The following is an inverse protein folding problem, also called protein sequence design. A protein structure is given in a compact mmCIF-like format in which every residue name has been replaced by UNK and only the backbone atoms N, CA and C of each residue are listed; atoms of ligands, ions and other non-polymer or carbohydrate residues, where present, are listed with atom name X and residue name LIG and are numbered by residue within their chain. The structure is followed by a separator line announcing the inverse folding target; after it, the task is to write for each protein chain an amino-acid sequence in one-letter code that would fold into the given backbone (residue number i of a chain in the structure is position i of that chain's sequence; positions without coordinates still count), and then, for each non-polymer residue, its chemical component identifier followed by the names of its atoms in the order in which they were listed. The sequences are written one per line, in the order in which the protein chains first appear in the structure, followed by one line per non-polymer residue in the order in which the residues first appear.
data_IF_233146702710
#
_entry.id   IF_233146702710
#
_cell.length_a   1.000
_cell.length_b   1.000
_cell.length_c   1.000
_cell.angle_alpha   90.00
_cell.angle_beta   90.00
_cell.angle_gamma   90.00
#
_symmetry.space_group_name_H-M   'P 1'
#
loop_
_entity.id
_entity.type
_entity.pdbx_description
1 polymer ?
#
# COMPACT_ATOMS: atom_id res chain seq x y z
N UNK A 1 29.30 -12.03 17.92
CA UNK A 1 27.78 -12.78 18.45
C UNK A 1 26.96 -12.86 17.39
N UNK A 2 26.44 -12.15 16.41
CA UNK A 2 25.07 -11.96 15.74
C UNK A 2 24.11 -12.94 16.32
N UNK A 3 23.46 -11.81 16.90
CA UNK A 3 21.66 -12.81 17.09
C UNK A 3 20.75 -12.95 16.13
N UNK A 4 21.18 -14.15 15.42
CA UNK A 4 19.71 -14.00 14.29
C UNK A 4 18.69 -14.60 15.68
N UNK A 5 17.51 -13.29 15.81
CA UNK A 5 16.31 -13.50 15.54
C UNK A 5 15.08 -13.56 14.56
N UNK A 6 14.52 -14.53 14.90
CA UNK A 6 13.28 -14.41 13.34
C UNK A 6 12.14 -14.14 14.58
N UNK A 7 11.40 -13.25 13.88
CA UNK A 7 10.00 -12.73 14.70
C UNK A 7 9.17 -13.83 13.82
N UNK A 8 8.35 -14.94 14.91
CA UNK A 8 7.46 -15.99 14.27
C UNK A 8 6.09 -15.25 15.11
N UNK A 9 5.04 -14.47 14.57
CA UNK A 9 3.86 -14.38 14.84
C UNK A 9 3.46 -15.99 14.82
N UNK A 10 3.04 -16.53 16.12
CA UNK A 10 2.28 -17.37 16.12
C UNK A 10 1.12 -17.66 16.69
N UNK A 11 -0.16 -18.15 16.25
CA UNK A 11 -1.69 -18.06 16.85
C UNK A 11 -1.49 -19.80 17.20
N UNK A 12 -1.83 -20.03 18.81
CA UNK A 12 -2.10 -21.35 19.12
C UNK A 12 -3.51 -21.49 18.56
N UNK A 13 -3.53 -23.09 17.57
CA UNK A 13 -4.46 -23.33 17.23
C UNK A 13 -5.38 -24.55 18.45
N UNK A 14 -6.54 -23.49 18.46
CA UNK A 14 -7.17 -24.10 19.62
C UNK A 14 -8.81 -23.84 18.77
N UNK A 15 -9.65 -25.14 18.55
CA UNK A 15 -11.10 -24.61 18.37
C UNK A 15 -11.84 -24.56 18.98
N UNK A 16 -12.12 -22.56 19.32
CA UNK A 16 -13.27 -22.53 19.91
C UNK A 16 -12.75 -21.99 21.37
N UNK A 17 -13.21 -20.74 21.65
CA UNK A 17 -13.59 -20.25 22.98
C UNK A 17 -12.32 -20.12 24.42
N UNK A 18 -11.21 -20.16 23.55
CA UNK A 18 -10.38 -19.27 25.30
C UNK A 18 -9.16 -18.63 24.52
N UNK A 19 -9.59 -17.64 24.46
CA UNK A 19 -9.43 -16.30 24.12
C UNK A 19 -8.83 -15.64 25.10
N UNK A 20 -8.73 -15.34 26.37
CA UNK A 20 -7.98 -15.07 27.00
C UNK A 20 -6.42 -14.91 27.36
N UNK A 21 -5.80 -15.75 27.35
CA UNK A 21 -4.92 -16.45 27.68
C UNK A 21 -3.74 -16.15 26.40
N UNK A 22 -4.07 -16.04 25.28
CA UNK A 22 -3.10 -15.30 24.09
C UNK A 22 -3.13 -14.34 24.61
N UNK A 23 -3.90 -13.48 24.86
CA UNK A 23 -3.61 -11.96 25.45
C UNK A 23 -2.40 -11.89 26.71
N UNK A 24 -2.42 -12.47 27.03
CA UNK A 24 -1.39 -12.67 28.57
C UNK A 24 0.12 -12.91 27.96
N UNK A 25 0.45 -13.79 27.18
CA UNK A 25 1.11 -14.21 26.22
C UNK A 25 2.38 -12.60 25.74
N UNK A 26 1.24 -11.74 24.64
CA UNK A 26 1.43 -11.05 23.94
C UNK A 26 2.46 -9.73 25.19
N UNK A 27 1.97 -9.69 26.73
CA UNK A 27 2.24 -9.07 27.71
C UNK A 27 3.38 -9.36 28.47
N UNK A 28 4.07 -10.62 28.40
CA UNK A 28 4.90 -11.26 29.42
C UNK A 28 6.07 -10.53 28.60
N UNK A 29 7.66 -10.07 29.64
CA UNK A 29 8.41 -10.07 28.91
C UNK A 29 8.85 -11.65 28.14
N UNK A 30 10.52 -11.16 27.68
CA UNK A 30 11.06 -12.33 27.40
C UNK A 30 11.38 -13.53 28.41
N UNK A 31 11.44 -13.53 29.50
CA UNK A 31 11.81 -14.26 30.82
C UNK A 31 11.12 -14.81 31.37
N UNK A 32 9.93 -14.89 31.26
CA UNK A 32 8.96 -15.61 31.40
C UNK A 32 8.03 -16.54 30.27
N UNK A 33 9.10 -17.38 29.05
CA UNK A 33 8.84 -18.07 28.14
C UNK A 33 8.45 -19.70 28.80
N UNK A 34 7.08 -20.36 28.65
CA UNK A 34 7.07 -21.47 29.19
C UNK A 34 7.79 -22.57 29.17
N UNK A 35 8.19 -23.18 29.60
CA UNK A 35 9.32 -24.69 29.39
C UNK A 35 8.43 -25.22 28.48
N UNK A 36 9.35 -25.98 27.27
CA UNK A 36 8.69 -26.10 26.16
C UNK A 36 7.92 -26.14 24.88
N UNK A 37 8.26 -24.06 24.68
CA UNK A 37 7.65 -23.76 23.90
C UNK A 37 8.19 -24.05 22.51
N UNK A 38 9.63 -24.74 22.85
CA UNK A 38 10.14 -24.78 21.63
C UNK A 38 9.93 -26.36 21.18
N UNK A 39 9.44 -27.23 21.97
CA UNK A 39 8.57 -28.24 22.08
C UNK A 39 7.10 -28.33 20.84
N UNK A 40 7.01 -26.89 21.35
CA UNK A 40 5.42 -26.84 20.58
C UNK A 40 5.51 -25.56 19.57
N UNK A 41 6.70 -25.10 18.94
CA UNK A 41 6.48 -24.41 17.99
C UNK A 41 6.27 -25.15 16.65
N UNK A 42 6.99 -26.40 16.65
CA UNK A 42 6.27 -27.41 15.62
C UNK A 42 5.03 -27.38 14.93
N UNK A 43 4.00 -27.61 16.10
CA UNK A 43 2.91 -27.45 15.88
C UNK A 43 1.92 -26.61 16.11
N UNK A 44 2.82 -25.09 15.81
CA UNK A 44 1.86 -23.61 15.58
C UNK A 44 2.62 -23.59 13.84
N UNK A 45 1.29 -23.58 13.46
CA UNK A 45 0.75 -23.11 12.13
C UNK A 45 1.34 -21.46 12.00
N UNK A 46 2.02 -21.24 11.23
CA UNK A 46 2.41 -19.81 10.50
C UNK A 46 1.27 -19.32 10.47
N UNK A 47 1.23 -17.89 10.92
CA UNK A 47 -0.10 -16.68 10.69
C UNK A 47 0.79 -15.85 9.05
N UNK A 48 0.31 -16.33 7.98
CA UNK A 48 0.14 -14.57 7.01
C UNK A 48 -0.48 -14.03 7.43
N UNK A 49 0.00 -12.55 7.20
CA UNK A 49 -0.75 -11.65 6.76
C UNK A 49 -1.79 -11.19 5.60
N UNK A 50 -2.40 -10.45 6.02
CA UNK A 50 -3.50 -10.15 4.55
C UNK A 50 -2.67 -9.94 3.05
N UNK A 51 -1.61 -8.86 4.10
CA UNK A 51 -0.40 -8.25 2.67
C UNK A 51 0.81 -7.80 3.53
N UNK A 52 1.81 -7.83 2.77
CA UNK A 52 2.83 -7.24 3.09
C UNK A 52 3.40 -5.62 2.54
N UNK A 53 4.16 -4.50 2.69
CA UNK A 53 4.25 -3.61 1.76
C UNK A 53 4.66 -2.47 2.94
N UNK A 54 5.29 -1.57 2.43
CA UNK A 54 6.03 -0.05 3.23
C UNK A 54 4.54 0.70 3.60
N UNK A 55 4.69 1.17 4.77
CA UNK A 55 3.79 1.93 5.60
C UNK A 55 3.73 3.08 5.38
N UNK A 56 3.35 4.27 5.79
CA UNK A 56 3.81 5.53 6.03
C UNK A 56 3.80 5.60 7.27
N UNK A 57 4.83 6.15 8.54
CA UNK A 57 4.54 6.26 9.66
C UNK A 57 3.60 6.99 10.12
N UNK A 58 3.06 6.70 11.09
CA UNK A 58 1.83 7.52 11.94
C UNK A 58 2.31 8.78 11.97
N UNK A 59 0.78 9.69 11.87
CA UNK A 59 1.09 11.32 12.29
C UNK A 59 1.60 11.30 13.55
N UNK A 60 2.75 11.92 13.69
CA UNK A 60 2.61 12.82 15.10
C UNK A 60 1.87 13.87 15.82
N UNK A 61 0.95 13.11 16.72
CA UNK A 61 0.34 14.33 17.11
C UNK A 61 0.97 15.93 17.92
N UNK A 62 1.39 16.72 16.84
CA UNK A 62 2.21 17.47 17.50
C UNK A 62 1.65 18.84 18.33
N UNK A 63 1.37 18.53 19.90
CA UNK A 63 1.72 19.31 20.63
C UNK A 63 3.02 19.90 21.24
N UNK A 64 4.06 19.30 20.18
CA UNK A 64 5.33 20.33 20.94
C UNK A 64 6.55 20.18 19.18
N UNK A 65 6.84 21.25 19.40
CA UNK A 65 7.90 21.82 18.50
C UNK A 65 9.11 20.48 17.32
N UNK A 66 8.34 19.44 16.99
CA UNK A 66 9.43 18.84 15.88
C UNK A 66 8.71 18.25 14.77
N UNK A 67 7.81 19.26 14.33
CA UNK A 67 7.33 18.46 12.45
C UNK A 67 7.84 19.44 12.00
N UNK A 68 9.04 18.89 11.11
CA UNK A 68 9.61 20.20 9.81
C UNK A 68 8.87 19.94 8.90
N UNK A 69 8.74 20.97 7.93
CA UNK A 69 7.63 21.17 6.60
C UNK A 69 7.56 19.75 5.69
N UNK A 70 8.12 18.86 6.22
CA UNK A 70 8.53 17.76 5.27
C UNK A 70 7.36 16.47 4.82
N UNK A 71 6.46 16.87 5.69
CA UNK A 71 5.32 16.03 5.86
C UNK A 71 4.22 16.16 4.83
N UNK A 72 4.42 15.25 3.91
CA UNK A 72 3.46 15.54 2.80
C UNK A 72 2.05 15.57 2.64
N UNK A 73 0.93 15.52 4.00
CA UNK A 73 0.10 15.33 4.74
C UNK A 73 -0.41 15.98 5.53
N UNK A 74 0.13 17.23 5.32
CA UNK A 74 -0.64 18.82 6.18
C UNK A 74 -1.54 19.70 4.96
N UNK A 75 -2.60 18.49 5.26
CA UNK A 75 -4.32 18.88 5.84
C UNK A 75 -4.59 19.38 7.24
N UNK A 76 -4.72 20.62 7.72
CA UNK A 76 -4.71 20.72 9.17
C UNK A 76 -6.18 20.54 9.37
N UNK A 77 -5.50 18.89 10.26
CA UNK A 77 -7.19 18.01 10.41
C UNK A 77 -7.88 18.95 11.68
N UNK A 78 -9.03 19.52 11.19
CA UNK A 78 -9.97 19.87 12.81
C UNK A 78 -9.28 19.23 13.56
N UNK A 79 -9.47 19.48 14.73
CA UNK A 79 -9.35 18.32 16.23
C UNK A 79 -9.93 17.41 16.27
N UNK A 80 -10.97 17.24 15.50
CA UNK A 80 -11.70 15.97 15.08
C UNK A 80 -11.04 14.62 14.52
N UNK A 81 -10.18 15.04 13.36
CA UNK A 81 -9.52 14.55 12.56
C UNK A 81 -8.42 14.06 12.47
N UNK A 82 -7.34 14.18 13.78
CA UNK A 82 -5.95 14.44 13.87
C UNK A 82 -5.43 12.49 13.61
N UNK A 83 -6.43 11.69 14.19
CA UNK A 83 -5.99 10.16 14.06
C UNK A 83 -6.57 9.25 12.47
N UNK A 84 -7.34 10.29 11.95
CA UNK A 84 -8.23 9.48 11.03
C UNK A 84 -7.35 9.21 9.45
N UNK A 85 -6.60 8.07 9.00
CA UNK A 85 -6.60 7.65 7.59
C UNK A 85 -6.11 8.53 6.52
N UNK A 86 -5.53 8.19 5.48
CA UNK A 86 -5.33 9.04 4.25
C UNK A 86 -5.22 8.16 3.17
N UNK A 87 -5.93 7.00 2.88
CA UNK A 87 -6.83 5.70 2.37
C UNK A 87 -8.41 6.45 2.75
N UNK A 88 -9.27 7.06 1.66
CA UNK A 88 -10.27 7.54 2.15
C UNK A 88 -10.60 9.14 3.13
N UNK A 89 -9.25 10.23 2.71
CA UNK A 89 -9.48 11.01 3.53
C UNK A 89 -10.80 11.63 3.41
N UNK A 90 -11.26 12.35 5.15
CA UNK A 90 -12.74 13.10 4.84
C UNK A 90 -12.47 14.34 3.76
N UNK A 91 -12.92 14.47 2.72
CA UNK A 91 -13.75 15.51 1.62
C UNK A 91 -14.71 15.83 2.29
N UNK A 92 -14.89 16.52 3.04
CA UNK A 92 -16.20 17.18 3.70
C UNK A 92 -16.99 16.47 4.94
N UNK A 93 -18.03 15.91 4.74
CA UNK A 93 -18.96 15.25 6.18
C UNK A 93 -18.74 13.61 5.40
N UNK A 94 -18.51 12.83 6.98
CA UNK A 94 -18.00 11.70 6.82
C UNK A 94 -19.13 10.73 6.36
N UNK A 95 -18.82 10.10 5.30
CA UNK A 95 -19.44 9.38 4.46
C UNK A 95 -20.80 8.48 5.93
N UNK A 96 -21.59 8.49 5.95
CA UNK A 96 -22.49 7.89 6.25
C UNK A 96 -21.97 6.31 7.09
N UNK A 97 -22.15 6.03 8.33
CA UNK A 97 -21.99 4.52 8.42
C UNK A 97 -22.79 3.84 7.55
N UNK A 98 -22.41 2.69 7.40
CA UNK A 98 -23.05 1.57 6.81
C UNK A 98 -23.22 1.50 5.34
N UNK A 99 -22.78 2.69 4.43
CA UNK A 99 -22.59 2.51 3.39
C UNK A 99 -21.75 2.01 1.94
N UNK A 100 -21.16 1.27 2.53
CA UNK A 100 -20.30 0.27 2.30
C UNK A 100 -18.93 1.23 1.21
N UNK A 101 -18.72 2.14 1.98
CA UNK A 101 -17.50 2.83 2.11
C UNK A 101 -16.16 2.18 2.79
N UNK A 102 -14.99 1.79 2.28
CA UNK A 102 -14.27 1.17 2.62
C UNK A 102 -13.21 1.58 3.50
N UNK A 103 -12.89 0.59 5.04
CA UNK A 103 -12.59 1.14 6.46
C UNK A 103 -11.44 2.05 6.16
N UNK A 104 -11.12 3.57 6.75
CA UNK A 104 -9.79 4.35 6.08
C UNK A 104 -9.10 3.52 6.69
N UNK A 105 -8.11 2.77 6.36
CA UNK A 105 -6.60 2.82 6.74
C UNK A 105 -5.49 3.57 6.42
N UNK A 106 -4.33 2.88 6.87
CA UNK A 106 -2.72 4.14 6.46
C UNK A 106 -2.48 4.08 4.99
N UNK A 107 -2.06 4.85 4.44
CA UNK A 107 -1.75 5.03 3.12
C UNK A 107 -0.43 3.69 2.76
N UNK A 108 -0.62 2.94 2.06
CA UNK A 108 0.60 2.09 2.03
C UNK A 108 1.10 1.72 0.48
N UNK A 109 2.36 0.75 0.42
CA UNK A 109 2.40 0.59 -0.74
C UNK A 109 3.06 -1.40 -0.76
N UNK A 110 1.52 -1.64 -1.32
CA UNK A 110 1.57 -3.31 -0.89
C UNK A 110 2.73 -3.90 -2.03
N UNK A 111 3.95 -4.53 -1.49
CA UNK A 111 4.85 -5.29 -2.21
C UNK A 111 4.01 -6.24 -2.27
N UNK A 112 3.39 -7.48 -1.69
CA UNK A 112 2.49 -9.07 -2.11
C UNK A 112 1.93 -9.30 -1.64
N UNK A 113 0.81 -9.42 -1.87
CA UNK A 113 -0.32 -10.06 -1.43
C UNK A 113 -0.58 -11.18 -0.86
N UNK A 114 -1.14 -11.57 0.42
CA UNK A 114 -0.69 -12.93 0.76
C UNK A 114 -1.80 -13.87 1.19
N UNK A 115 -3.52 -12.86 0.62
CA UNK A 115 -4.51 -13.20 1.43
C UNK A 115 -4.85 -13.98 2.85
N UNK A 116 -3.78 -14.23 3.96
CA UNK A 116 -3.85 -15.63 4.89
C UNK A 116 -2.93 -17.01 4.70
N UNK A 117 -2.75 -16.92 3.62
CA UNK A 117 -1.83 -17.30 2.89
C UNK A 117 -2.42 -18.18 2.18
N UNK A 118 -3.59 -18.07 1.37
CA UNK A 118 -4.51 -18.54 0.05
C UNK A 118 -4.15 -18.28 -0.88
N UNK A 119 -3.31 -16.69 -1.24
CA UNK A 119 -2.11 -16.26 -2.21
C UNK A 119 -1.06 -17.27 -2.45
N UNK A 120 -0.93 -17.71 -3.92
CA UNK A 120 0.07 -18.66 -4.69
C UNK A 120 1.15 -18.01 -4.22
N UNK A 121 2.32 -18.89 -3.56
CA UNK A 121 3.46 -18.16 -3.63
C UNK A 121 3.37 -17.40 -1.68
N UNK A 122 2.74 -17.40 -1.01
CA UNK A 122 2.45 -16.66 0.26
C UNK A 122 3.74 -17.19 1.14
N UNK A 123 3.86 -18.66 1.46
CA UNK A 123 5.02 -19.20 2.31
C UNK A 123 6.14 -18.73 1.61
N UNK A 124 6.26 -18.96 0.57
CA UNK A 124 7.74 -18.77 -0.33
C UNK A 124 8.07 -17.12 0.11
N UNK A 125 7.02 -16.42 -0.07
CA UNK A 125 7.55 -14.94 0.06
C UNK A 125 8.04 -14.97 1.20
N UNK A 126 7.15 -15.14 2.41
CA UNK A 126 7.48 -15.36 3.94
C UNK A 126 8.48 -16.16 4.47
N UNK A 127 9.23 -16.70 3.79
CA UNK A 127 10.58 -17.47 3.76
C UNK A 127 11.62 -17.06 3.35
N UNK A 128 11.31 -15.72 2.32
CA UNK A 128 12.52 -14.99 1.69
C UNK A 128 12.81 -14.10 3.20
N UNK A 129 14.51 -14.58 3.20
CA UNK A 129 15.27 -14.24 4.33
C UNK A 129 15.43 -12.42 4.46
N UNK A 130 15.36 -11.75 2.62
CA UNK A 130 15.15 -10.30 2.79
C UNK A 130 14.03 -9.43 3.50
N UNK A 131 12.47 -10.76 3.42
CA UNK A 131 11.26 -10.35 4.17
C UNK A 131 11.44 -10.27 5.19
N UNK A 132 11.39 -11.74 5.83
CA UNK A 132 12.20 -11.93 7.47
C UNK A 132 13.27 -10.43 8.24
N UNK A 133 14.21 -10.29 7.09
CA UNK A 133 14.74 -9.26 8.34
C UNK A 133 14.44 -7.85 8.29
N UNK A 134 13.43 -7.71 6.94
CA UNK A 134 12.85 -6.31 7.22
C UNK A 134 11.83 -6.00 7.91
N UNK A 135 11.38 -7.42 7.93
CA UNK A 135 9.68 -7.14 9.20
C UNK A 135 10.73 -6.63 10.33
N UNK A 136 12.07 -6.72 11.07
CA UNK A 136 12.84 -6.06 11.98
C UNK A 136 12.51 -5.19 12.24
N UNK A 137 12.11 -4.39 11.53
CA UNK A 137 11.74 -2.55 11.57
C UNK A 137 13.08 -1.84 10.32
N UNK A 138 12.72 -2.25 8.78
CA UNK A 138 13.47 -1.61 7.92
C UNK A 138 12.86 -1.02 7.32
N UNK A 139 13.72 0.82 7.11
CA UNK A 139 12.80 1.88 6.79
C UNK A 139 13.37 2.12 5.94
N UNK A 140 12.45 2.54 4.26
CA UNK A 140 13.14 3.03 2.44
C UNK A 140 12.46 4.57 2.79
N UNK A 141 12.94 4.65 1.45
CA UNK A 141 12.81 5.80 0.84
C UNK A 141 11.81 5.66 -0.88
N UNK A 142 10.88 6.37 -0.73
CA UNK A 142 10.28 6.13 -1.78
C UNK A 142 10.08 7.44 -2.54
N UNK A 143 10.32 7.26 -3.92
CA UNK A 143 9.54 8.72 -4.92
C UNK A 143 8.16 8.37 -5.10
N UNK A 144 7.65 9.79 -4.62
CA UNK A 144 6.12 10.22 -5.06
C UNK A 144 6.29 10.98 -6.56
N UNK A 145 5.77 10.43 -7.73
CA UNK A 145 5.95 11.00 -8.61
C UNK A 145 4.78 11.91 -9.15
N UNK A 146 3.55 11.58 -8.34
CA UNK A 146 2.25 11.93 -9.05
C UNK A 146 1.29 11.45 -8.53
N UNK A 147 -0.21 12.51 -8.88
CA UNK A 147 -1.54 11.94 -8.42
C UNK A 147 -2.25 11.77 -9.42
N UNK A 148 -2.90 10.30 -9.41
CA UNK A 148 -4.26 9.67 -10.19
C UNK A 148 -5.01 10.09 -9.77
N UNK A 149 -6.31 10.64 -10.46
CA UNK A 149 -7.57 11.40 -10.06
C UNK A 149 -8.70 10.39 -10.89
N UNK A 150 -9.13 9.31 -10.84
CA UNK A 150 -10.52 8.80 -11.91
C UNK A 150 -11.53 8.63 -10.85
N UNK A 151 -12.92 8.27 -11.67
CA UNK A 151 -13.87 8.11 -11.53
C UNK A 151 -14.16 6.82 -9.99
N UNK A 152 -13.10 6.38 -10.28
CA UNK A 152 -12.96 5.03 -9.51
C UNK A 152 -12.24 5.09 -8.33
N UNK A 153 -10.92 5.79 -8.73
CA UNK A 153 -9.59 5.60 -7.72
C UNK A 153 -9.10 6.95 -7.68
N UNK A 154 -8.71 7.37 -6.03
CA UNK A 154 -7.34 8.53 -5.68
C UNK A 154 -6.47 8.16 -5.46
N UNK A 155 -5.07 8.21 -6.04
CA UNK A 155 -4.04 7.27 -5.58
C UNK A 155 -2.51 8.21 -5.87
N UNK A 156 -1.64 7.58 -5.26
CA UNK A 156 -0.23 7.89 -5.66
C UNK A 156 0.28 7.06 -6.49
N UNK A 157 1.14 7.65 -7.55
CA UNK A 157 1.78 6.90 -8.25
C UNK A 157 3.00 6.99 -7.83
N UNK A 158 4.24 5.94 -7.59
CA UNK A 158 5.67 5.58 -6.92
C UNK A 158 6.20 5.16 -7.37
N UNK A 159 7.76 5.48 -7.31
CA UNK A 159 9.18 4.61 -7.88
C UNK A 159 9.34 4.10 -6.75
N UNK A 160 9.75 2.79 -6.84
CA UNK A 160 10.43 1.96 -5.66
C UNK A 160 12.20 1.89 -6.32
N UNK A 161 12.86 2.25 -5.03
CA UNK A 161 14.44 2.16 -5.26
C UNK A 161 15.01 1.08 -5.51
N UNK A 162 15.78 0.59 -6.36
CA UNK A 162 16.37 -0.51 -6.90
C UNK A 162 16.49 -1.42 -5.41
N UNK A 163 16.73 -1.02 -4.25
CA UNK A 163 16.93 -2.16 -3.26
C UNK A 163 15.42 -2.55 -2.39
N UNK A 164 14.02 -2.34 -3.08
CA UNK A 164 12.99 -2.42 -2.65
C UNK A 164 12.35 -3.42 -3.85
N UNK A 165 12.88 -3.35 -5.17
CA UNK A 165 12.28 -4.22 -5.73
C UNK A 165 12.93 -5.74 -5.76
N UNK A 166 13.86 -5.91 -5.23
CA UNK A 166 13.58 -7.76 -4.75
C UNK A 166 12.37 -8.32 -3.59
N UNK A 167 11.93 -7.61 -3.29
CA UNK A 167 10.55 -7.38 -2.64
C UNK A 167 9.07 -7.57 -3.09
N UNK A 168 9.13 -7.11 -4.20
CA UNK A 168 8.14 -6.57 -5.34
C UNK A 168 7.89 -7.82 -5.75
N UNK A 169 6.30 -7.86 -5.75
CA UNK A 169 5.64 -9.62 -6.33
C UNK A 169 4.53 -8.78 -6.52
N UNK A 170 4.34 -8.08 -6.80
CA UNK A 170 2.54 -7.94 -7.82
C UNK A 170 2.87 -7.92 -9.29
N UNK A 171 1.83 -8.37 -10.11
CA UNK A 171 1.74 -8.37 -11.41
C UNK A 171 2.05 -7.50 -12.04
N UNK A 172 3.24 -7.16 -12.73
CA UNK A 172 3.63 -6.01 -13.17
C UNK A 172 2.97 -5.74 -14.84
N UNK A 173 2.77 -7.79 -14.91
CA UNK A 173 2.89 -8.05 -16.56
C UNK A 173 0.87 -8.21 -16.64
N UNK A 174 -0.02 -7.53 -15.53
CA UNK A 174 -1.45 -7.82 -15.97
C UNK A 174 -1.70 -7.46 -17.33
N UNK A 175 -2.97 -7.80 -17.39
CA UNK A 175 -3.22 -7.10 -18.94
C UNK A 175 -4.83 -6.02 -18.11
N UNK A 176 -4.56 -4.58 -18.45
CA UNK A 176 -5.26 -3.51 -17.92
C UNK A 176 -6.27 -3.36 -19.24
N UNK A 177 -7.47 -3.51 -18.75
CA UNK A 177 -8.20 -2.77 -19.91
C UNK A 177 -8.27 -1.57 -19.41
N UNK A 178 -8.59 -1.04 -21.34
CA UNK A 178 -8.25 0.56 -21.24
C UNK A 178 -6.80 1.05 -21.60
N UNK A 179 -5.98 0.44 -21.05
CA UNK A 179 -4.24 0.64 -21.49
C UNK A 179 -4.72 1.23 -22.97
N UNK A 180 -3.57 1.78 -23.36
CA UNK A 180 -3.71 2.61 -25.06
C UNK A 180 -3.17 1.97 -25.78
N UNK A 181 -2.86 0.39 -25.35
CA UNK A 181 -2.10 -0.24 -26.77
C UNK A 181 -2.45 -1.29 -27.17
N UNK A 182 -2.55 -1.81 -28.16
CA UNK A 182 -2.79 -3.15 -28.51
C UNK A 182 -1.42 -4.16 -28.79
N UNK A 183 -0.62 -3.49 -28.99
CA UNK A 183 0.81 -4.51 -28.55
C UNK A 183 1.03 -4.20 -26.94
N UNK A 184 1.32 -4.82 -26.28
CA UNK A 184 1.57 -4.69 -24.74
C UNK A 184 3.23 -4.34 -24.57
N UNK A 185 3.23 -2.91 -23.65
CA UNK A 185 4.67 -2.41 -23.23
C UNK A 185 4.91 -3.35 -22.15
N UNK A 186 6.09 -4.16 -22.55
CA UNK A 186 7.24 -4.52 -21.30
C UNK A 186 7.17 -3.71 -20.19
N UNK A 187 6.78 -3.91 -19.52
CA UNK A 187 6.66 -3.21 -18.36
C UNK A 187 7.68 -3.23 -17.43
N UNK A 188 8.50 -2.29 -16.70
CA UNK A 188 9.47 -2.76 -16.02
C UNK A 188 9.09 -2.77 -14.40
N UNK A 189 9.72 -4.12 -13.74
CA UNK A 189 9.64 -4.33 -12.41
C UNK A 189 9.17 -3.43 -11.73
N UNK A 190 8.63 -2.86 -11.05
CA UNK A 190 7.75 -1.96 -10.10
C UNK A 190 6.57 -1.05 -10.58
N UNK A 191 6.46 -1.21 -12.05
CA UNK A 191 5.62 0.07 -12.38
C UNK A 191 4.22 0.01 -11.84
N UNK A 192 3.62 -0.57 -10.88
CA UNK A 192 2.41 -1.15 -10.17
C UNK A 192 2.49 -0.56 -9.17
N UNK A 193 3.37 0.21 -8.80
CA UNK A 193 3.71 0.46 -7.48
C UNK A 193 2.98 1.70 -7.03
N UNK A 194 2.16 1.61 -6.15
CA UNK A 194 1.09 2.86 -5.90
C UNK A 194 0.87 2.42 -4.15
N UNK A 195 0.27 4.29 -4.05
CA UNK A 195 -0.33 3.96 -2.96
C UNK A 195 -1.98 4.29 -2.94
N UNK A 196 -2.93 3.57 -2.68
CA UNK A 196 -4.25 3.83 -2.48
C UNK A 196 -4.94 5.26 -1.48
N UNK A 197 -5.53 6.09 -2.26
CA UNK A 197 -5.66 7.38 -1.06
C UNK A 197 -7.54 7.64 -1.33
N UNK A 198 -7.78 6.97 -2.42
CA UNK A 198 -9.30 7.25 -1.95
C UNK A 198 -9.86 6.08 -2.91
N UNK A 199 -11.24 5.44 -2.64
CA UNK A 199 -11.85 4.13 -3.29
C UNK A 199 -13.82 4.95 -3.54
N UNK A 200 -13.87 4.80 -4.77
CA UNK A 200 -15.62 5.20 -4.95
C UNK A 200 -16.29 4.05 -4.16
N UNK A 201 -17.11 4.29 -4.05
CA UNK A 201 -18.37 2.37 -3.59
C UNK A 201 -18.14 1.72 -4.51
N UNK A 202 -17.88 0.54 -3.54
CA UNK A 202 -18.24 -0.71 -4.56
C UNK A 202 -16.86 -0.92 -5.26
N UNK A 203 -15.55 -0.20 -5.14
CA UNK A 203 -14.50 -0.31 -5.71
C UNK A 203 -13.12 -1.00 -5.17
N UNK A 204 -12.53 -1.77 -5.51
CA UNK A 204 -11.45 -2.53 -4.93
C UNK A 204 -10.10 -2.07 -5.27
N UNK A 205 -9.55 -2.21 -3.94
CA UNK A 205 -7.92 -1.11 -4.03
C UNK A 205 -7.07 -1.29 -5.36
N UNK A 206 -7.16 -2.96 -5.74
CA UNK A 206 -6.54 -2.95 -6.94
C UNK A 206 -6.35 -2.22 -8.22
N UNK A 207 -8.07 -1.82 -8.05
CA UNK A 207 -7.89 -1.08 -9.22
C UNK A 207 -7.06 0.05 -9.43
N UNK A 208 -6.66 0.81 -8.54
CA UNK A 208 -5.38 1.86 -8.35
C UNK A 208 -3.95 1.32 -9.23
N UNK A 209 -3.82 -0.13 -8.73
CA UNK A 209 -2.58 -0.35 -9.24
C UNK A 209 -3.13 -0.51 -10.77
N UNK A 210 -4.38 -0.54 -11.24
CA UNK A 210 -4.26 -0.42 -12.94
C UNK A 210 -4.87 1.00 -13.55
N UNK A 211 -5.25 1.51 -12.76
CA UNK A 211 -4.85 3.27 -12.89
C UNK A 211 -3.23 3.38 -13.27
N UNK A 212 -2.74 2.87 -12.63
CA UNK A 212 -0.98 3.41 -12.51
C UNK A 212 -0.56 2.52 -13.67
N UNK A 213 -0.93 1.44 -14.22
CA UNK A 213 -0.56 0.95 -15.11
C UNK A 213 -1.27 1.62 -16.54
N UNK A 214 -2.08 2.05 -16.52
CA UNK A 214 -2.96 3.00 -17.19
C UNK A 214 -1.85 4.04 -17.25
N UNK A 215 -1.55 4.90 -16.59
CA UNK A 215 -0.88 6.19 -16.38
C UNK A 215 0.67 5.61 -17.35
N UNK A 216 1.09 4.23 -16.82
CA UNK A 216 2.67 4.35 -17.22
C UNK A 216 2.49 3.65 -18.70
N UNK A 217 1.68 3.35 -19.58
CA UNK A 217 1.95 2.76 -20.63
C UNK A 217 0.95 4.42 -21.53
N UNK A 218 0.34 5.04 -21.15
CA UNK A 218 -0.08 6.39 -21.72
C UNK A 218 1.61 7.16 -22.18
N UNK A 219 1.78 7.48 -20.47
CA UNK A 219 3.40 7.79 -20.93
C UNK A 219 4.58 6.81 -22.03
N UNK A 220 4.37 5.84 -21.69
CA UNK A 220 5.37 5.11 -22.84
C UNK A 220 5.22 5.12 -24.17
N UNK A 221 4.05 5.46 -24.25
CA UNK A 221 3.31 6.39 -25.78
C UNK A 221 3.78 7.52 -26.14
N UNK A 222 4.19 8.70 -24.90
CA UNK A 222 4.02 10.18 -25.04
C UNK A 222 2.73 10.65 -24.96
N UNK A 223 2.17 9.95 -24.23
CA UNK A 223 0.84 10.51 -23.60
C UNK A 223 -0.37 11.07 -25.08
N UNK A 224 -0.51 9.99 -26.26
CA UNK A 224 -1.49 10.55 -26.64
C UNK A 224 -2.50 10.75 -26.55
N UNK A 225 -3.14 11.58 -27.47
CA UNK A 225 -4.96 12.37 -27.36
C UNK A 225 -5.07 12.89 -25.64
N UNK A 226 -4.13 13.10 -25.30
CA UNK A 226 -3.94 13.57 -23.66
C UNK A 226 -3.67 15.06 -23.54
N UNK A 227 -4.78 15.83 -22.87
CA UNK A 227 -4.29 17.22 -22.45
C UNK A 227 -3.54 17.75 -21.70
N UNK A 228 -2.62 18.46 -21.85
CA UNK A 228 -1.24 18.48 -21.08
C UNK A 228 -1.59 20.10 -20.49
N UNK A 229 -1.63 20.37 -19.12
CA UNK A 229 -1.81 21.76 -18.44
C UNK A 229 -0.95 22.06 -17.84
N UNK A 230 0.06 23.39 -17.90
CA UNK A 230 1.31 22.98 -16.91
C UNK A 230 0.37 24.18 -15.63
N UNK A 231 1.06 23.29 -14.43
CA UNK A 231 0.91 24.53 -12.97
C UNK A 231 1.84 24.42 -12.53
N UNK A 232 2.19 25.43 -11.32
CA UNK A 232 3.28 25.88 -11.05
C UNK A 232 4.67 24.83 -10.36
N UNK A 233 4.09 23.89 -9.75
CA UNK A 233 4.87 22.52 -9.02
C UNK A 233 4.61 21.20 -10.22
N UNK A 234 4.40 21.41 -11.10
CA UNK A 234 3.64 20.21 -12.04
C UNK A 234 3.34 20.54 -13.52
N UNK A 235 2.68 18.89 -13.68
CA UNK A 235 2.09 19.07 -14.62
C UNK A 235 0.49 17.79 -14.92
N UNK A 236 -0.52 18.45 -15.14
CA UNK A 236 -2.00 17.35 -15.45
C UNK A 236 -1.75 17.44 -16.45
N UNK A 237 -1.93 15.95 -17.07
CA UNK A 237 -2.38 15.29 -17.76
C UNK A 237 -3.64 14.85 -17.77
N UNK A 238 -4.95 15.21 -18.85
CA UNK A 238 -6.06 14.40 -18.94
C UNK A 238 -6.17 13.20 -19.58
N UNK A 239 -6.22 11.87 -19.48
CA UNK A 239 -5.77 10.80 -19.98
C UNK A 239 -6.93 10.42 -20.44
N UNK A 240 -7.39 10.08 -21.73
CA UNK A 240 -8.83 9.82 -22.59
C UNK A 240 -8.76 8.04 -22.31
N UNK A 241 -9.44 7.31 -21.82
CA UNK A 241 -9.53 6.01 -21.51
C UNK A 241 -10.55 5.65 -22.57
N UNK A 242 -10.61 4.49 -23.10
CA UNK A 242 -11.57 3.53 -24.02
C UNK A 242 -12.58 3.58 -22.70
N UNK A 243 -13.86 3.52 -23.26
CA UNK A 243 -15.37 3.11 -22.36
C UNK A 243 -15.47 1.79 -22.14
N UNK A 244 -15.68 1.42 -20.76
CA UNK A 244 -16.47 0.33 -20.92
C UNK A 244 -17.72 0.00 -20.89
N UNK A 245 -18.37 -0.09 -22.50
CA UNK A 245 -19.57 0.15 -22.70
C UNK A 245 -20.34 1.06 -22.92
N UNK A 246 -20.54 2.16 -22.25
CA UNK A 246 -21.40 3.18 -22.18
C UNK A 246 -21.08 4.11 -23.82
N UNK A 247 -19.98 3.95 -24.13
CA UNK A 247 -19.73 4.50 -25.42
C UNK A 247 -19.15 5.76 -25.33
N UNK A 248 -19.32 7.11 -24.18
CA UNK A 248 -18.66 7.95 -23.70
C UNK A 248 -17.19 8.21 -23.28
N UNK A 249 -15.88 7.85 -23.90
CA UNK A 249 -14.57 7.76 -23.20
C UNK A 249 -14.20 8.47 -21.60
N UNK A 250 -13.81 7.76 -21.17
CA UNK A 250 -13.56 7.84 -19.27
C UNK A 250 -12.05 8.61 -19.09
N UNK A 251 -12.15 9.35 -18.23
CA UNK A 251 -11.37 10.65 -18.12
C UNK A 251 -10.20 9.89 -16.98
N UNK A 252 -9.12 10.18 -16.75
CA UNK A 252 -8.32 9.85 -15.80
C UNK A 252 -7.30 10.81 -15.89
N UNK A 253 -7.26 11.83 -14.55
CA UNK A 253 -6.31 12.84 -14.64
C UNK A 253 -4.74 12.58 -13.67
N UNK A 254 -4.00 12.82 -14.28
CA UNK A 254 -2.28 12.43 -13.66
C UNK A 254 -2.26 13.64 -13.08
N UNK A 255 -1.60 14.17 -12.09
CA UNK A 255 -0.77 15.35 -11.75
C UNK A 255 0.41 14.92 -11.09
N UNK A 256 1.19 14.61 -12.65
CA UNK A 256 3.20 15.10 -12.07
C UNK A 256 3.43 15.84 -11.75
N UNK A 257 4.63 15.42 -10.84
CA UNK A 257 4.95 16.36 -9.83
C UNK A 257 6.59 16.62 -10.44
N UNK A 258 6.99 18.25 -10.85
CA UNK A 258 7.85 18.54 -11.18
C UNK A 258 9.11 18.58 -10.13
N UNK A 259 8.72 18.28 -9.27
CA UNK A 259 9.76 17.65 -8.35
C UNK A 259 9.18 16.68 -7.32
N UNK A 260 9.36 15.47 -7.78
CA UNK A 260 9.06 14.13 -6.40
C UNK A 260 9.26 14.05 -5.22
N UNK A 261 8.57 13.88 -4.45
CA UNK A 261 8.65 14.18 -3.26
C UNK A 261 8.84 12.81 -2.37
N UNK A 262 9.72 12.63 -1.21
CA UNK A 262 10.40 11.50 -1.14
C UNK A 262 10.46 10.89 0.34
N UNK A 263 9.07 10.84 0.83
CA UNK A 263 8.69 9.91 2.24
C UNK A 263 9.38 9.11 2.61
N UNK A 264 9.34 8.96 4.04
CA UNK A 264 10.03 7.84 4.44
C UNK A 264 9.25 6.84 4.62
N UNK A 265 9.54 5.40 4.76
CA UNK A 265 8.30 4.49 4.61
C UNK A 265 8.77 3.00 5.55
N UNK A 266 7.98 2.40 6.52
CA UNK A 266 8.64 1.06 7.25
C UNK A 266 7.82 -0.11 6.37
N UNK A 267 8.50 -1.40 6.06
CA UNK A 267 8.27 -2.40 5.73
C UNK A 267 7.63 -3.42 6.78
N UNK A 268 6.42 -3.37 6.21
CA UNK A 268 5.90 -4.31 7.47
C UNK A 268 5.04 -5.36 6.77
N UNK A 269 3.83 -5.81 7.76
CA UNK A 269 2.61 -6.59 7.08
C UNK A 269 1.49 -5.86 7.97
N UNK A 270 0.23 -6.47 7.33
CA UNK A 270 -1.26 -5.69 7.84
C UNK A 270 -1.79 -7.28 7.88
N UNK A 271 -2.38 -7.48 9.09
CA UNK A 271 -3.24 -9.02 9.07
C UNK A 271 -4.82 -8.26 9.43
#
# INVERSE_FOLDING_TARGET
MENDYNVLLVVAQTPGFMAPQVRTLLHSGAQDLPAGLEEKLPSLAPVYPLYYGWFWPPRCNCNDKCCSESDLWTVEPSKETADLSAVNPLFGKLPPANEGYPAPTRPHVTSYYSNYGAQPGAKEYADLLIVNEALLGRVDTLSVLGLMVSKRTIGARLELESAMLPFWRQDDSARVEGSLGGDWPSRPVGSRAHATLALAKGVEAVETGFDTMRVFDAEARGYPDTKRTEVADGIIYDITMPSKGTGEPEHMFYYEFKTPLTPRVMYTSFY
#
